data_IF_258931190148
#
_entry.id   IF_258931190148
#
_cell.length_a   1.000
_cell.length_b   1.000
_cell.length_c   1.000
_cell.angle_alpha   90.00
_cell.angle_beta   90.00
_cell.angle_gamma   90.00
#
_symmetry.space_group_name_H-M   'P 1'
#
loop_
_entity.id
_entity.type
_entity.pdbx_description
1 polymer ?
#
# COMPACT_ATOMS: atom_id res chain seq x y z
N UNK A 1 -11.63 -3.97 15.05
CA UNK A 1 -10.16 -4.30 14.87
C UNK A 1 -9.37 -2.94 14.79
N UNK A 2 -8.04 -2.84 15.47
CA UNK A 2 -7.29 -2.10 15.26
C UNK A 2 -6.60 -2.63 13.70
N UNK A 3 -5.82 -1.53 13.11
CA UNK A 3 -5.18 -1.91 12.01
C UNK A 3 -3.61 -2.39 12.38
N UNK A 4 -3.31 -2.16 13.16
CA UNK A 4 -2.55 -2.25 13.86
C UNK A 4 -2.69 -4.09 14.23
N UNK A 5 -3.33 -5.06 14.30
CA UNK A 5 -3.39 -6.04 14.67
C UNK A 5 -3.65 -6.99 13.26
N UNK A 6 -3.62 -6.41 12.55
CA UNK A 6 -3.82 -7.23 10.77
C UNK A 6 -2.73 -8.02 10.80
N UNK A 7 -3.34 -9.59 10.52
CA UNK A 7 -2.08 -10.42 10.27
C UNK A 7 -2.58 -11.01 9.16
N UNK A 8 -1.32 -11.08 7.99
CA UNK A 8 -1.64 -11.60 6.98
C UNK A 8 -1.62 -12.66 6.61
N UNK A 9 -2.72 -13.54 5.91
CA UNK A 9 -2.21 -15.17 6.05
C UNK A 9 -0.66 -15.92 5.14
N UNK A 10 -1.24 -16.97 5.40
CA UNK A 10 0.61 -17.79 4.98
C UNK A 10 0.64 -17.60 3.68
N UNK A 11 -0.58 -17.28 2.43
CA UNK A 11 0.03 -16.98 1.53
C UNK A 11 -0.10 -15.50 0.76
N UNK A 12 0.00 -14.68 1.95
CA UNK A 12 -0.06 -13.50 1.41
C UNK A 12 1.13 -12.14 2.19
N UNK A 13 1.71 -11.71 1.27
CA UNK A 13 2.78 -10.53 1.90
C UNK A 13 1.79 -9.38 1.82
N UNK A 14 1.85 -8.98 2.84
CA UNK A 14 1.56 -7.64 2.95
C UNK A 14 2.64 -6.34 2.91
N UNK A 15 2.50 -5.93 2.02
CA UNK A 15 3.05 -3.56 2.20
C UNK A 15 2.50 -3.04 3.64
N UNK A 16 3.30 -3.09 4.71
CA UNK A 16 3.57 -2.17 5.79
C UNK A 16 3.16 -0.91 5.25
N UNK A 17 4.01 -0.29 4.63
CA UNK A 17 4.24 1.02 4.63
C UNK A 17 5.40 1.12 3.11
N UNK A 18 4.85 1.89 2.78
CA UNK A 18 5.86 2.45 1.21
C UNK A 18 5.67 4.03 0.85
N UNK A 19 6.83 4.86 0.99
CA UNK A 19 7.10 6.19 0.94
C UNK A 19 8.20 6.33 -0.49
N UNK A 20 7.52 7.72 -1.36
CA UNK A 20 8.54 8.41 -1.59
C UNK A 20 8.74 9.69 -1.11
N UNK A 21 10.14 10.18 -1.11
CA UNK A 21 9.85 11.43 -0.56
C UNK A 21 9.71 12.55 -1.38
N UNK A 22 8.78 13.61 -1.56
CA UNK A 22 8.40 14.22 -2.13
C UNK A 22 8.75 15.12 -3.00
N UNK A 23 10.28 15.23 -3.00
CA UNK A 23 10.82 16.14 -4.01
C UNK A 23 11.59 15.04 -4.86
N UNK A 24 11.05 13.82 -5.20
CA UNK A 24 11.32 12.37 -6.02
C UNK A 24 10.19 11.97 -6.50
N UNK A 25 8.83 12.72 -6.51
CA UNK A 25 7.86 11.69 -6.41
C UNK A 25 7.84 11.83 -8.19
N UNK A 26 6.80 11.49 -9.06
CA UNK A 26 6.79 11.75 -10.30
C UNK A 26 7.45 11.07 -11.30
N UNK A 27 9.05 10.63 -10.84
CA UNK A 27 10.21 9.83 -11.27
C UNK A 27 10.25 8.51 -11.34
N UNK A 28 8.93 7.64 -11.27
CA UNK A 28 9.16 6.61 -11.66
C UNK A 28 9.39 5.53 -10.12
N UNK A 29 9.75 5.83 -9.15
CA UNK A 29 10.99 5.32 -8.05
C UNK A 29 9.37 4.44 -7.49
N UNK A 30 8.34 4.51 -6.95
CA UNK A 30 7.42 3.86 -6.49
C UNK A 30 7.29 2.91 -7.14
N UNK A 31 7.15 2.94 -8.45
CA UNK A 31 6.95 2.06 -9.56
C UNK A 31 7.90 0.91 -9.55
N UNK A 32 9.47 1.38 -9.80
CA UNK A 32 10.25 0.35 -9.60
C UNK A 32 10.24 -0.34 -8.06
N UNK A 33 10.07 0.52 -7.37
CA UNK A 33 9.92 -0.11 -5.62
C UNK A 33 8.60 -1.26 -5.45
N UNK A 34 7.60 -1.20 -6.31
CA UNK A 34 6.71 -1.92 -6.48
C UNK A 34 6.74 -2.70 -6.70
N UNK A 35 7.54 -3.03 -8.57
CA UNK A 35 8.15 -4.08 -9.05
C UNK A 35 9.04 -5.24 -8.40
N UNK A 36 9.79 -4.64 -7.59
CA UNK A 36 10.81 -5.65 -6.57
C UNK A 36 9.82 -6.37 -5.72
N UNK A 37 8.92 -5.79 -5.15
CA UNK A 37 7.83 -6.68 -3.71
C UNK A 37 7.63 -7.64 -4.63
N UNK A 38 6.53 -6.83 -5.73
CA UNK A 38 5.75 -8.14 -6.76
C UNK A 38 6.68 -9.19 -7.10
N UNK A 39 8.20 -9.40 -7.61
CA UNK A 39 8.87 -10.01 -8.03
C UNK A 39 9.35 -10.62 -6.78
N UNK A 40 9.30 -10.56 -5.49
CA UNK A 40 9.69 -10.83 -4.24
C UNK A 40 8.62 -11.91 -3.66
N UNK A 41 7.15 -11.79 -4.22
CA UNK A 41 5.59 -12.15 -3.93
C UNK A 41 5.62 -13.05 -4.33
N UNK A 42 6.02 -13.00 -5.78
CA UNK A 42 6.16 -14.30 -6.71
C UNK A 42 7.09 -15.50 -6.64
N UNK A 43 8.28 -15.34 -6.06
CA UNK A 43 9.01 -15.79 -5.60
C UNK A 43 8.94 -17.11 -4.76
N UNK A 44 7.73 -16.48 -3.76
CA UNK A 44 7.50 -16.91 -2.57
C UNK A 44 6.18 -17.70 -2.42
N UNK A 45 5.58 -17.47 -3.58
CA UNK A 45 3.56 -17.90 -4.25
C UNK A 45 2.96 -17.17 -3.35
N UNK A 46 3.27 -16.21 -2.98
CA UNK A 46 1.89 -15.28 -2.34
C UNK A 46 1.81 -13.78 -3.04
N UNK A 47 0.26 -13.77 -2.46
CA UNK A 47 -0.65 -12.88 -2.69
C UNK A 47 -0.03 -11.30 -2.05
N UNK A 48 -0.01 -10.67 -3.46
CA UNK A 48 0.63 -8.97 -2.51
C UNK A 48 -0.48 -8.30 -2.16
N UNK A 49 -0.40 -7.64 -1.23
CA UNK A 49 -1.89 -6.60 -0.57
C UNK A 49 -0.98 -5.60 0.08
N UNK A 50 -2.26 -4.51 0.43
CA UNK A 50 -1.88 -3.67 0.86
C UNK A 50 -2.97 -2.44 1.25
N UNK A 51 -3.24 -1.69 2.01
CA UNK A 51 -4.67 -0.92 2.27
C UNK A 51 -4.36 0.74 1.82
N UNK A 52 -4.78 1.19 1.38
CA UNK A 52 -4.65 2.80 0.96
C UNK A 52 -5.39 3.07 1.17
N UNK A 53 -5.74 4.58 1.86
CA UNK A 53 -6.64 5.58 2.26
C UNK A 53 -7.50 6.21 1.09
N UNK A 54 -8.71 6.23 0.56
CA UNK A 54 -9.07 5.99 -0.42
C UNK A 54 -9.36 7.80 -0.94
N UNK A 55 -8.68 8.61 -0.27
CA UNK A 55 -8.49 10.08 -0.90
C UNK A 55 -7.03 10.61 -1.05
N UNK A 56 -6.24 9.14 -1.35
CA UNK A 56 -4.61 9.23 -1.68
C UNK A 56 -4.98 8.97 -3.10
N UNK A 57 -5.21 9.61 -4.07
CA UNK A 57 -5.62 9.63 -5.79
C UNK A 57 -4.63 9.24 -6.36
N UNK A 58 -3.16 9.60 -5.71
CA UNK A 58 -1.96 9.15 -6.25
C UNK A 58 -1.33 8.07 -5.75
N UNK A 59 -1.34 7.83 -5.17
CA UNK A 59 -1.31 6.33 -4.45
C UNK A 59 -1.99 5.14 -5.36
N UNK A 60 -3.28 5.15 -5.25
CA UNK A 60 -3.93 4.36 -5.98
C UNK A 60 -4.01 4.60 -7.21
N UNK A 61 -3.91 5.14 -7.92
CA UNK A 61 -3.30 5.29 -9.50
C UNK A 61 -1.89 4.63 -9.69
N UNK A 62 -0.68 4.79 -8.40
CA UNK A 62 -0.22 3.73 -8.89
C UNK A 62 0.03 2.43 -8.62
N UNK A 63 -1.44 1.72 -7.40
CA UNK A 63 -1.51 0.93 -7.36
C UNK A 63 -2.10 0.13 -8.29
N UNK A 64 -2.98 0.94 -9.16
CA UNK A 64 -3.99 0.52 -9.94
C UNK A 64 -2.97 0.16 -11.53
N UNK A 65 -2.23 1.47 -12.13
CA UNK A 65 -1.78 1.14 -12.90
C UNK A 65 -0.59 -0.02 -13.07
N UNK A 66 0.13 -0.33 -11.76
CA UNK A 66 0.99 -1.55 -11.65
C UNK A 66 0.28 -2.97 -11.59
N UNK A 67 -1.56 -2.83 -11.57
CA UNK A 67 -1.68 -4.20 -11.61
C UNK A 67 -2.50 -4.82 -10.35
N UNK A 68 -2.56 -3.65 -9.08
CA UNK A 68 -3.24 -4.22 -8.23
C UNK A 68 -4.97 -3.84 -8.40
N UNK A 69 -5.83 -4.28 -7.75
CA UNK A 69 -7.19 -3.86 -8.11
C UNK A 69 -7.67 -4.16 -6.67
N UNK A 70 -9.04 -3.65 -6.48
CA UNK A 70 -9.42 -3.25 -4.96
C UNK A 70 -9.94 -5.12 -4.62
N UNK A 71 -9.80 -5.01 -3.11
CA UNK A 71 -10.48 -6.20 -2.88
C UNK A 71 -11.49 -6.37 -1.72
N UNK A 72 -11.46 -5.00 -1.17
CA UNK A 72 -12.80 -4.74 0.11
C UNK A 72 -12.06 -2.77 0.74
N UNK A 73 -13.11 -2.84 1.36
CA UNK A 73 -13.07 -1.21 1.84
C UNK A 73 -13.24 -1.72 3.64
N UNK A 74 -12.25 -1.25 4.42
CA UNK A 74 -12.53 -1.20 5.77
C UNK A 74 -12.80 0.26 6.04
N UNK A 75 -13.49 0.36 7.30
CA UNK A 75 -13.71 1.99 8.00
C UNK A 75 -13.16 2.07 8.99
N UNK A 76 -11.97 2.82 8.86
CA UNK A 76 -10.69 3.11 10.06
C UNK A 76 -11.54 3.97 10.85
N UNK A 77 -11.20 4.30 12.14
CA UNK A 77 -11.96 5.46 12.50
C UNK A 77 -11.06 5.79 13.22
N UNK A 78 -10.13 7.47 13.04
CA UNK A 78 -8.78 7.86 12.86
C UNK A 78 -9.33 8.98 14.04
N UNK A 79 -8.55 9.13 15.30
CA UNK A 79 -9.23 10.06 16.24
C UNK A 79 -8.53 10.74 15.69
N UNK A 80 -9.24 12.62 16.06
CA UNK A 80 -8.59 13.71 15.30
C UNK A 80 -7.39 14.27 15.12
N UNK A 81 -6.65 13.84 16.18
CA UNK A 81 -5.10 13.81 16.23
C UNK A 81 -4.08 13.19 15.08
N UNK A 82 -4.45 12.42 14.38
CA UNK A 82 -4.07 11.57 13.59
C UNK A 82 -3.95 12.03 12.20
N UNK A 83 -4.19 13.24 11.82
CA UNK A 83 -4.31 13.70 10.30
C UNK A 83 -3.59 14.78 10.44
N UNK A 84 -2.38 14.95 10.88
CA UNK A 84 -2.24 16.17 11.17
C UNK A 84 -0.97 16.00 10.70
N UNK A 85 0.30 14.40 10.38
CA UNK A 85 1.60 14.61 9.89
C UNK A 85 1.33 13.51 8.78
N UNK A 86 1.11 13.24 7.71
CA UNK A 86 1.74 12.70 6.73
C UNK A 86 1.02 13.32 5.18
N UNK A 87 1.30 14.11 4.84
CA UNK A 87 1.03 14.02 3.14
C UNK A 87 2.34 14.76 2.46
#
# INVERSE_FOLDING_TARGET
>A
MNQLDYKPAVNELMIESICVNECYRGMGIGQILLSHIKYLAVQQDKNLTLDVITENNGARRLYEHTGFYEIGQKKLFFPPLCLASGM
#
